data_IF_389863811150
#
_entry.id   IF_389863811150
#
_cell.length_a   1.000
_cell.length_b   1.000
_cell.length_c   1.000
_cell.angle_alpha   90.00
_cell.angle_beta   90.00
_cell.angle_gamma   90.00
#
_symmetry.space_group_name_H-M   'P 1'
#
loop_
_entity.id
_entity.type
_entity.pdbx_description
1 polymer ?
#
# COMPACT_ATOMS: atom_id res chain seq x y z
N UNK A 1 20.40 -25.46 16.78
CA UNK A 1 20.12 -24.06 16.41
C UNK A 1 20.35 -23.95 15.19
N UNK A 2 19.66 -24.11 14.12
CA UNK A 2 19.85 -23.61 12.37
C UNK A 2 18.33 -23.99 11.72
N UNK A 3 17.19 -23.34 11.56
CA UNK A 3 16.01 -23.54 10.90
C UNK A 3 15.35 -22.59 10.47
N UNK A 4 14.88 -21.86 11.55
CA UNK A 4 14.70 -19.98 11.30
C UNK A 4 15.05 -19.56 9.64
N UNK A 5 16.26 -19.40 9.62
CA UNK A 5 16.50 -18.78 8.42
C UNK A 5 16.15 -19.36 7.33
N UNK A 6 15.86 -20.36 6.59
CA UNK A 6 15.59 -21.31 5.93
C UNK A 6 14.19 -21.07 5.09
N UNK A 7 12.77 -20.89 6.50
CA UNK A 7 11.83 -21.13 6.42
C UNK A 7 11.26 -19.42 6.04
N UNK A 8 12.17 -18.57 5.90
CA UNK A 8 11.93 -16.83 5.90
C UNK A 8 12.41 -16.94 4.11
N UNK A 9 13.85 -17.44 4.06
CA UNK A 9 14.03 -17.06 2.60
C UNK A 9 12.91 -17.97 1.88
N UNK A 10 12.28 -19.45 2.23
CA UNK A 10 11.49 -19.88 0.92
C UNK A 10 10.27 -19.04 1.35
N UNK A 11 9.46 -18.26 1.71
CA UNK A 11 8.58 -17.69 1.87
C UNK A 11 8.97 -16.11 1.08
N UNK A 12 9.80 -15.94 1.40
CA UNK A 12 10.35 -14.68 0.16
C UNK A 12 10.16 -14.80 -1.33
N UNK A 13 10.73 -16.48 -1.53
CA UNK A 13 11.06 -16.68 -2.78
C UNK A 13 9.42 -17.09 -3.37
N UNK A 14 8.73 -18.00 -2.94
CA UNK A 14 6.89 -18.22 -2.86
C UNK A 14 6.74 -16.70 -3.06
N UNK A 15 6.78 -15.69 -2.53
CA UNK A 15 5.60 -14.49 -2.38
C UNK A 15 6.48 -13.84 -3.44
N UNK A 16 7.61 -13.85 -3.98
CA UNK A 16 8.06 -12.94 -5.22
C UNK A 16 7.71 -13.76 -6.49
N UNK A 17 7.70 -14.80 -6.84
CA UNK A 17 6.79 -15.94 -7.40
C UNK A 17 5.53 -15.35 -7.57
N UNK A 18 4.47 -15.28 -6.75
CA UNK A 18 3.00 -14.94 -6.77
C UNK A 18 3.05 -13.60 -6.65
N UNK A 19 3.86 -12.44 -6.83
CA UNK A 19 3.91 -10.86 -7.23
C UNK A 19 4.22 -10.88 -8.54
N UNK A 20 5.02 -11.39 -9.21
CA UNK A 20 5.27 -11.48 -10.17
C UNK A 20 4.41 -12.33 -10.98
N UNK A 21 3.53 -12.99 -10.64
CA UNK A 21 2.44 -13.94 -11.10
C UNK A 21 1.41 -12.62 -11.46
N UNK A 22 1.26 -12.00 -10.54
CA UNK A 22 -0.18 -10.97 -10.04
C UNK A 22 0.13 -9.72 -11.03
N UNK A 23 1.35 -9.73 -12.03
CA UNK A 23 1.49 -9.03 -13.06
C UNK A 23 2.02 -9.11 -14.32
N UNK A 24 1.78 -10.44 -14.42
CA UNK A 24 1.37 -11.52 -15.58
C UNK A 24 0.36 -10.95 -16.49
N UNK A 25 0.75 -10.94 -17.99
CA UNK A 25 0.04 -10.73 -19.26
C UNK A 25 -1.29 -11.45 -18.89
N UNK A 26 -0.95 -12.81 -18.80
CA UNK A 26 -1.69 -13.77 -18.47
C UNK A 26 -2.85 -13.57 -17.83
N UNK A 27 -4.27 -13.56 -17.93
CA UNK A 27 -5.60 -13.63 -16.90
C UNK A 27 -5.77 -14.36 -15.83
N UNK A 28 -5.30 -15.85 -16.57
CA UNK A 28 -5.06 -16.55 -15.93
C UNK A 28 -4.56 -16.96 -14.85
N UNK A 29 -3.10 -16.82 -15.18
CA UNK A 29 -2.23 -16.40 -14.23
C UNK A 29 -1.98 -15.46 -13.01
N UNK A 30 -2.81 -14.17 -13.16
CA UNK A 30 -2.92 -13.09 -11.84
C UNK A 30 -4.08 -13.45 -11.56
N UNK A 31 -5.24 -14.03 -12.12
CA UNK A 31 -6.12 -14.65 -11.16
C UNK A 31 -5.54 -15.67 -10.15
N UNK A 32 -5.24 -17.16 -10.39
CA UNK A 32 -4.31 -17.61 -9.62
C UNK A 32 -3.75 -17.26 -8.93
N UNK A 33 -2.44 -16.43 -8.69
CA UNK A 33 -1.51 -15.61 -8.26
C UNK A 33 -2.29 -14.92 -6.73
N UNK A 34 -3.44 -14.20 -7.65
CA UNK A 34 -4.42 -13.41 -6.94
C UNK A 34 -5.35 -14.32 -5.99
N UNK A 35 -5.79 -15.85 -6.32
CA UNK A 35 -6.09 -16.49 -5.26
C UNK A 35 -5.42 -16.89 -3.91
N UNK A 36 -4.12 -17.13 -4.57
CA UNK A 36 -2.86 -18.21 -3.66
C UNK A 36 -2.78 -16.53 -2.75
N UNK A 37 -2.79 -15.18 -2.60
CA UNK A 37 -2.62 -14.36 -2.13
C UNK A 37 -3.81 -13.97 -1.21
N UNK A 38 -4.49 -14.50 -1.43
CA UNK A 38 -5.80 -14.51 -0.69
C UNK A 38 -5.94 -15.62 0.21
N UNK A 39 -5.00 -17.03 -0.44
CA UNK A 39 -5.69 -18.07 0.74
C UNK A 39 -4.66 -18.21 1.87
N UNK A 40 -3.29 -17.37 1.63
CA UNK A 40 -2.44 -17.28 2.80
C UNK A 40 -2.54 -16.20 3.27
N UNK A 41 -3.06 -16.22 4.82
CA UNK A 41 -3.11 -15.35 5.52
C UNK A 41 -2.27 -14.93 6.19
N UNK A 42 -1.19 -14.72 4.92
CA UNK A 42 0.48 -13.70 5.44
C UNK A 42 1.14 -12.93 4.31
N UNK A 43 -0.28 -11.92 3.60
CA UNK A 43 0.29 -11.01 2.94
C UNK A 43 1.03 -9.23 3.04
N UNK A 44 -0.14 -9.19 4.36
CA UNK A 44 0.21 -7.95 4.35
C UNK A 44 1.67 -7.65 4.92
N UNK A 45 2.52 -8.15 5.89
CA UNK A 45 4.49 -7.96 5.93
C UNK A 45 5.30 -7.94 4.70
N UNK A 46 4.40 -9.05 4.31
CA UNK A 46 5.41 -9.56 3.17
C UNK A 46 5.19 -8.77 2.00
N UNK A 47 4.31 -7.94 1.74
CA UNK A 47 4.42 -6.80 0.78
C UNK A 47 5.25 -5.82 0.97
N UNK A 48 4.86 -5.39 2.47
CA UNK A 48 5.44 -4.39 2.71
C UNK A 48 6.90 -4.63 2.67
N UNK A 49 7.88 -6.10 2.69
CA UNK A 49 9.26 -6.59 3.07
C UNK A 49 9.67 -6.70 1.84
N UNK A 50 8.94 -6.84 0.81
CA UNK A 50 9.54 -7.03 -0.52
C UNK A 50 9.38 -5.50 -1.21
N UNK A 51 8.71 -4.50 -0.96
CA UNK A 51 8.62 -2.99 -1.36
C UNK A 51 10.29 -2.75 -0.68
N UNK A 52 9.99 -2.81 0.81
CA UNK A 52 11.42 -2.52 1.36
C UNK A 52 12.55 -2.58 1.20
N UNK A 53 12.54 -3.76 0.57
CA UNK A 53 14.10 -4.46 -0.29
C UNK A 53 14.23 -4.33 -1.13
N UNK A 54 13.42 -4.26 -2.51
CA UNK A 54 13.67 -4.18 -3.81
C UNK A 54 13.19 -3.26 -4.03
N UNK A 55 12.28 -1.99 -3.61
CA UNK A 55 12.01 -0.87 -4.28
C UNK A 55 12.92 -0.12 -5.05
N UNK A 56 14.13 0.35 -4.36
CA UNK A 56 15.06 1.83 -4.53
C UNK A 56 16.30 1.64 -3.98
N UNK A 57 17.52 1.27 -5.45
CA UNK A 57 18.83 0.86 -5.10
C UNK A 57 19.36 2.24 -4.05
N UNK A 58 20.00 1.82 -3.26
CA UNK A 58 20.69 2.90 -2.08
C UNK A 58 19.79 2.64 -0.71
N UNK A 59 18.47 2.32 -0.57
CA UNK A 59 18.33 2.20 0.53
C UNK A 59 18.94 1.09 1.44
N UNK A 60 18.92 1.64 2.77
CA UNK A 60 19.81 0.55 3.91
C UNK A 60 19.57 -0.49 3.67
N UNK A 61 18.03 -1.37 3.46
CA UNK A 61 17.98 -3.20 3.59
C UNK A 61 17.90 -3.50 1.91
N UNK A 62 18.09 -2.64 1.08
CA UNK A 62 17.80 -2.66 -0.08
C UNK A 62 19.11 -4.24 -0.84
N UNK A 63 18.09 -4.98 -1.56
CA UNK A 63 18.61 -6.20 -2.57
C UNK A 63 18.07 -6.17 -3.67
N UNK A 64 19.12 -6.64 -4.63
CA UNK A 64 19.19 -7.08 -5.66
C UNK A 64 17.78 -8.22 -6.26
N UNK A 65 17.01 -7.99 -7.58
CA UNK A 65 16.72 -6.99 -8.36
C UNK A 65 15.95 -5.53 -7.93
N UNK A 66 16.83 -4.59 -8.37
CA UNK A 66 15.28 -3.36 -8.25
C UNK A 66 13.95 -3.85 -9.05
N UNK A 67 12.86 -3.52 -8.55
CA UNK A 67 11.67 -3.22 -9.26
C UNK A 67 11.65 -2.57 -10.74
N UNK A 68 11.17 -3.11 -12.11
CA UNK A 68 11.67 -2.26 -12.59
C UNK A 68 10.56 -0.98 -12.58
N UNK A 69 10.92 0.02 -13.64
CA UNK A 69 10.06 0.95 -13.63
C UNK A 69 9.17 0.76 -13.98
N UNK A 70 8.33 -0.18 -14.70
CA UNK A 70 6.98 -0.52 -15.18
C UNK A 70 6.17 -1.12 -14.00
N UNK A 71 6.98 -2.02 -13.59
CA UNK A 71 6.29 -2.95 -12.48
C UNK A 71 6.11 -1.51 -11.26
N UNK A 72 6.96 -0.74 -11.17
CA UNK A 72 6.72 0.04 -10.12
C UNK A 72 5.53 1.25 -10.20
N UNK A 73 5.08 1.51 -11.58
CA UNK A 73 3.66 2.39 -12.11
C UNK A 73 2.82 1.03 -11.92
N UNK A 74 2.44 0.21 -11.97
CA UNK A 74 1.46 -1.03 -12.08
C UNK A 74 1.22 -0.98 -10.94
N UNK A 75 2.47 -1.38 -9.92
CA UNK A 75 2.36 -1.59 -8.41
C UNK A 75 1.53 0.12 -8.11
N UNK A 76 1.84 0.56 -8.12
CA UNK A 76 1.41 2.08 -7.59
C UNK A 76 -0.12 2.82 -7.94
N UNK A 77 -0.73 2.16 -9.35
CA UNK A 77 -1.56 2.31 -9.45
C UNK A 77 -2.90 1.06 -9.39
N UNK A 78 -2.15 -0.19 -8.38
CA UNK A 78 -3.30 -1.14 -7.81
C UNK A 78 -3.14 -0.97 -6.38
N UNK A 79 -2.05 -0.78 -5.72
CA UNK A 79 -2.52 -0.08 -4.54
C UNK A 79 -3.03 0.53 -3.75
N UNK A 80 -3.60 1.86 -4.57
CA UNK A 80 -4.46 2.12 -3.38
C UNK A 80 -5.75 2.00 -3.55
N UNK A 81 -6.45 1.06 -5.04
CA UNK A 81 -7.41 0.25 -5.23
C UNK A 81 -7.50 -0.71 -3.86
N UNK A 82 -6.69 -1.61 -3.28
CA UNK A 82 -6.36 -2.41 -2.49
C UNK A 82 -7.03 -2.00 -0.70
N UNK A 83 -6.92 -0.48 -0.53
CA UNK A 83 -7.55 0.26 0.70
C UNK A 83 -8.99 -0.19 0.95
N UNK A 84 -9.95 -0.66 -0.46
CA UNK A 84 -11.07 -0.17 -0.30
C UNK A 84 -11.66 -2.28 0.37
N UNK A 85 -10.34 -2.91 0.64
CA UNK A 85 -11.01 -4.47 0.82
C UNK A 85 -11.67 -4.61 1.88
N UNK A 86 -12.66 -5.69 1.69
CA UNK A 86 -13.33 -5.82 3.03
C UNK A 86 -12.60 -6.36 4.43
N UNK A 87 -11.56 -6.96 3.79
CA UNK A 87 -11.41 -6.90 5.26
C UNK A 87 -9.91 -6.15 5.56
N UNK A 88 -9.92 -5.32 6.64
CA UNK A 88 -8.99 -4.39 7.81
C UNK A 88 -7.61 -4.70 7.97
N UNK A 89 -7.01 -6.07 7.64
CA UNK A 89 -5.88 -6.49 8.25
C UNK A 89 -5.31 -6.41 6.51
N UNK A 90 -6.01 -6.52 5.56
CA UNK A 90 -5.13 -6.18 4.25
C UNK A 90 -5.43 -4.92 3.82
N UNK A 91 -6.11 -4.00 4.55
CA UNK A 91 -6.36 -2.47 4.33
C UNK A 91 -5.01 -1.82 4.90
N UNK A 92 -4.71 -2.72 6.18
CA UNK A 92 -4.07 -1.72 7.26
C UNK A 92 -2.34 -2.26 6.61
N UNK A 93 -2.45 -2.94 5.71
CA UNK A 93 -1.33 -3.69 5.11
C UNK A 93 -0.83 -2.96 4.13
N UNK A 94 -1.96 -2.23 3.09
CA UNK A 94 -1.73 -1.96 1.65
C UNK A 94 -0.97 -0.72 1.79
N UNK A 95 -1.91 -0.35 3.23
CA UNK A 95 -1.50 1.51 4.04
C UNK A 95 0.15 1.04 4.33
N UNK A 96 0.29 0.15 4.52
CA UNK A 96 1.62 0.21 5.12
C UNK A 96 2.56 0.35 4.25
N UNK A 97 2.66 -0.40 2.91
CA UNK A 97 3.69 -0.48 1.98
C UNK A 97 3.19 0.65 1.23
N UNK A 98 2.15 1.39 0.87
CA UNK A 98 1.88 2.71 0.31
C UNK A 98 3.06 4.04 1.08
N UNK A 99 2.54 3.82 2.30
CA UNK A 99 3.49 4.72 3.29
C UNK A 99 5.16 4.41 3.20
N UNK A 100 5.22 3.03 3.00
CA UNK A 100 7.06 3.04 2.71
C UNK A 100 7.52 3.46 1.11
N UNK A 101 6.49 2.90 0.70
CA UNK A 101 7.27 3.28 -1.49
C UNK A 101 6.58 5.19 -1.06
N UNK A 102 5.57 5.86 -0.52
CA UNK A 102 6.04 7.26 -0.85
C UNK A 102 7.11 8.06 0.05
N UNK A 103 7.57 7.07 1.05
CA UNK A 103 9.02 7.74 1.51
C UNK A 103 9.96 7.98 0.50
N UNK A 104 9.96 7.42 -0.81
CA UNK A 104 10.99 7.70 -1.81
C UNK A 104 10.35 8.05 -2.70
N UNK A 105 9.37 7.73 -3.16
CA UNK A 105 8.27 8.18 -4.75
C UNK A 105 7.25 9.72 -4.63
N UNK A 106 7.13 9.76 -3.53
CA UNK A 106 6.06 11.11 -3.38
C UNK A 106 6.97 12.38 -2.88
N UNK A 107 6.30 13.23 -3.35
CA UNK A 107 5.73 13.45 -4.58
C UNK A 107 5.97 13.60 -5.73
N UNK A 108 7.39 13.46 -6.27
CA UNK A 108 7.86 13.47 -7.46
C UNK A 108 7.49 12.72 -8.30
N UNK A 109 7.78 11.25 -8.26
CA UNK A 109 7.49 9.88 -9.04
C UNK A 109 6.15 10.05 -8.80
N UNK A 110 5.03 9.32 -7.57
CA UNK A 110 4.29 9.48 -7.69
C UNK A 110 2.62 10.38 -7.12
N UNK A 111 2.98 11.71 -7.86
CA UNK A 111 1.75 12.51 -7.26
C UNK A 111 0.88 12.68 -7.04
N UNK A 112 -0.31 11.47 -7.74
CA UNK A 112 -1.36 11.58 -7.68
C UNK A 112 -1.89 10.46 -6.10
N UNK A 113 -1.25 10.31 -5.42
CA UNK A 113 -0.82 9.55 -4.13
C UNK A 113 -1.74 10.18 -3.30
N UNK A 114 -2.06 11.57 -3.06
CA UNK A 114 -2.72 12.37 -2.43
C UNK A 114 -4.04 12.55 -2.99
N UNK A 115 -4.32 12.60 -4.40
CA UNK A 115 -5.22 12.49 -4.94
C UNK A 115 -6.65 11.28 -4.44
N UNK A 116 -5.67 10.11 -4.77
CA UNK A 116 -6.69 8.98 -4.31
C UNK A 116 -7.26 8.45 -2.79
N UNK A 117 -5.79 9.21 -1.87
CA UNK A 117 -6.05 9.20 -0.33
C UNK A 117 -7.71 9.97 -0.03
N UNK A 118 -7.69 11.70 -0.19
CA UNK A 118 -8.56 12.04 -0.42
C UNK A 118 -9.54 12.52 -1.38
N UNK A 119 -9.80 11.59 -2.47
CA UNK A 119 -10.95 11.11 -2.77
C UNK A 119 -11.41 9.73 -2.27
N UNK A 120 -11.14 9.06 -1.44
CA UNK A 120 -11.35 8.09 -0.87
C UNK A 120 -11.65 8.37 0.34
N UNK A 121 -11.50 9.58 1.21
CA UNK A 121 -11.91 9.95 2.81
C UNK A 121 -13.41 10.81 1.97
N UNK A 122 -13.11 11.47 0.92
CA UNK A 122 -14.36 12.44 0.57
C UNK A 122 -15.45 11.68 0.25
N UNK A 123 -15.52 10.54 -0.68
CA UNK A 123 -16.30 9.54 -1.09
C UNK A 123 -16.93 8.25 -0.09
N UNK A 124 -18.05 9.07 0.31
CA UNK A 124 -18.42 7.95 1.65
C UNK A 124 -19.55 6.71 0.99
N UNK A 125 -19.47 6.66 -0.10
CA UNK A 125 -20.11 5.77 -0.62
C UNK A 125 -20.08 4.35 0.19
N UNK A 126 -18.65 4.27 0.24
CA UNK A 126 -17.85 2.51 0.97
C UNK A 126 -16.76 3.33 1.88
N UNK A 127 -17.53 2.31 3.65
CA UNK A 127 -16.64 2.99 4.39
C UNK A 127 -15.84 1.81 4.87
N UNK A 128 -15.21 1.24 3.63
CA UNK A 128 -14.01 0.63 4.04
C UNK A 128 -12.98 1.20 3.23
N UNK A 129 -13.04 1.88 1.89
CA UNK A 129 -12.10 2.47 1.28
C UNK A 129 -12.11 3.76 2.45
N UNK A 130 -13.20 4.72 2.98
CA UNK A 130 -12.86 5.89 3.90
C UNK A 130 -11.62 5.06 5.15
N UNK A 131 -12.28 4.40 5.76
CA UNK A 131 -11.52 3.69 6.89
C UNK A 131 -10.26 3.21 6.39
N UNK A 132 -9.75 2.64 4.89
CA UNK A 132 -8.58 2.32 4.56
C UNK A 132 -7.68 3.44 4.06
N UNK A 133 -8.51 4.41 3.63
CA UNK A 133 -7.32 5.79 3.40
C UNK A 133 -7.02 6.58 4.47
N UNK A 134 -8.07 6.66 5.48
CA UNK A 134 -7.93 7.37 7.02
C UNK A 134 -6.66 6.52 7.72
N UNK A 135 -6.66 5.16 7.75
CA UNK A 135 -5.24 4.32 8.17
C UNK A 135 -4.10 4.55 7.15
N UNK A 136 -4.04 4.74 6.19
CA UNK A 136 -3.11 4.62 5.33
C UNK A 136 -2.55 6.15 5.31
N UNK A 137 -3.53 7.30 5.51
CA UNK A 137 -2.57 8.79 5.93
C UNK A 137 -2.46 8.69 7.37
N UNK A 138 -2.86 7.75 7.98
CA UNK A 138 -2.50 8.16 9.36
C UNK A 138 -0.88 7.39 9.76
N UNK A 139 -0.51 6.63 8.84
CA UNK A 139 0.79 5.74 9.00
C UNK A 139 1.79 6.49 7.95
N UNK A 140 2.13 7.54 7.28
CA UNK A 140 2.96 8.43 6.64
C UNK A 140 2.76 9.64 7.19
N UNK A 141 1.27 10.21 7.89
CA UNK A 141 1.77 11.69 8.04
C UNK A 141 2.30 12.18 8.87
N UNK A 142 3.48 11.43 10.14
CA UNK A 142 4.65 11.49 10.42
C UNK A 142 5.72 12.37 9.70
N UNK A 143 5.95 11.79 8.41
CA UNK A 143 6.36 12.01 7.32
C UNK A 143 6.24 13.36 6.59
N UNK A 144 5.62 13.67 6.23
CA UNK A 144 4.69 15.03 6.34
C UNK A 144 5.33 16.01 7.03
N UNK A 145 6.44 17.26 6.08
CA UNK A 145 7.16 18.28 6.62
C UNK A 145 6.65 19.29 6.50
N UNK A 146 6.80 20.77 6.59
CA UNK A 146 6.72 21.97 6.50
C UNK A 146 6.65 22.58 5.19
N UNK A 147 6.84 21.81 4.33
CA UNK A 147 6.69 22.01 3.14
C UNK A 147 5.90 21.60 2.23
N UNK A 148 5.16 20.14 2.66
CA UNK A 148 4.43 19.07 2.04
C UNK A 148 3.27 19.16 2.85
N UNK A 149 3.10 19.88 4.61
CA UNK A 149 1.70 19.87 5.12
C UNK A 149 1.05 21.04 4.45
N UNK A 150 1.30 22.52 4.43
CA UNK A 150 0.62 23.66 4.29
C UNK A 150 -0.22 23.58 2.71
N UNK A 151 -0.05 23.15 1.94
CA UNK A 151 -0.78 22.61 0.67
C UNK A 151 -1.63 21.76 0.79
N UNK A 152 -1.76 20.79 1.95
CA UNK A 152 -2.60 19.89 1.90
C UNK A 152 -3.84 20.26 3.03
N UNK A 153 -3.33 20.71 3.86
CA UNK A 153 -4.29 21.48 5.07
C UNK A 153 -5.86 22.09 4.56
N UNK A 154 -5.73 22.93 3.96
CA UNK A 154 -7.06 23.25 3.33
C UNK A 154 -7.89 21.78 3.15
N UNK A 155 -7.31 20.90 2.11
CA UNK A 155 -8.44 20.08 1.89
C UNK A 155 -8.58 19.08 2.55
N UNK A 156 -7.37 18.64 3.23
CA UNK A 156 -7.31 17.48 4.29
C UNK A 156 -8.56 17.49 5.62
N UNK A 157 -8.26 19.15 6.12
CA UNK A 157 -8.80 19.42 7.50
C UNK A 157 -10.72 19.62 7.35
N UNK A 158 -11.14 20.07 6.08
CA UNK A 158 -12.48 20.05 5.83
C UNK A 158 -12.70 18.69 5.72
N UNK A 159 -12.30 17.48 4.91
CA UNK A 159 -12.71 16.20 5.10
C UNK A 159 -12.94 15.35 5.77
N UNK A 160 -11.81 15.62 7.07
CA UNK A 160 -11.55 15.35 8.44
C UNK A 160 -12.94 15.67 8.94
N UNK A 161 -13.28 16.79 9.29
CA UNK A 161 -14.07 17.32 10.11
C UNK A 161 -15.45 16.96 9.32
N UNK A 162 -15.64 16.47 8.09
CA UNK A 162 -16.61 16.38 7.82
C UNK A 162 -17.15 14.55 8.18
N UNK A 163 -15.89 13.70 8.52
CA UNK A 163 -16.14 12.66 8.81
C UNK A 163 -16.59 12.63 10.55
N UNK A 164 -15.83 13.56 11.13
CA UNK A 164 -16.18 13.21 12.64
C UNK A 164 -17.49 14.25 12.90
N UNK A 165 -18.22 15.18 11.90
CA UNK A 165 -19.33 16.14 12.22
C UNK A 165 -20.66 15.45 11.86
N UNK A 166 -20.28 13.87 11.51
CA UNK A 166 -21.45 13.33 10.85
C UNK A 166 -21.72 12.26 11.97
N UNK A 167 -23.68 12.27 12.14
CA UNK A 167 -23.74 11.09 13.67
C UNK A 167 -24.17 9.95 12.64
N UNK A 168 -23.36 9.18 11.99
CA UNK A 168 -23.80 7.97 11.53
C UNK A 168 -22.19 7.42 11.39
N UNK A 169 -21.15 6.66 12.09
CA UNK A 169 -20.23 5.83 12.20
C UNK A 169 -20.23 4.86 13.05
N UNK A 170 -21.73 4.29 13.54
CA UNK A 170 -21.59 3.21 14.68
C UNK A 170 -22.08 2.02 14.31
N UNK A 171 -21.03 1.13 13.44
CA UNK A 171 -21.31 -0.37 13.51
C UNK A 171 -19.87 -0.87 13.06
#
# INVERSE_FOLDING_TARGET
MENSGNSEAGQLVWLTNVLKATLDTNPGIRLAAENALKDASVHPVLLKQYVKIHWQEGEKDFAAPQVPAQDKVAIRALLPQALEDPHGKIRTAVGMAIATIANSDWPEEWPDLMNYLLGFISDRSDLNRVHGALRCLALFAGDLDDTLLPPLVPVLFPALYQIVSSPNVSS
#
